data_IF_979061144345
#
_entry.id   IF_979061144345
#
_cell.length_a   1.000
_cell.length_b   1.000
_cell.length_c   1.000
_cell.angle_alpha   90.00
_cell.angle_beta   90.00
_cell.angle_gamma   90.00
#
_symmetry.space_group_name_H-M   'P 1'
#
loop_
_entity.id
_entity.type
_entity.pdbx_description
1 polymer ?
#
# COMPACT_ATOMS: atom_id res chain seq x y z
N UNK A 1 -6.66 4.61 -1.55
CA UNK A 1 -5.53 4.66 -2.10
C UNK A 1 -4.38 5.39 -1.29
N UNK A 2 -3.42 4.43 -0.54
CA UNK A 2 -2.74 5.11 0.05
C UNK A 2 -0.90 4.99 0.05
N UNK A 3 0.00 5.91 -0.28
CA UNK A 3 1.24 5.16 0.02
C UNK A 3 1.98 4.45 1.46
N UNK A 4 2.65 3.82 1.55
CA UNK A 4 2.92 2.83 2.19
C UNK A 4 4.17 2.27 2.15
N UNK A 5 4.72 1.63 3.85
CA UNK A 5 5.62 0.59 3.60
C UNK A 5 5.23 -0.65 4.57
N UNK A 6 6.13 -1.91 3.54
CA UNK A 6 5.68 -2.72 3.39
C UNK A 6 6.57 -3.37 4.03
N UNK A 7 6.31 -4.34 5.66
CA UNK A 7 7.79 -5.08 5.89
C UNK A 7 7.01 -6.47 6.24
N UNK A 8 8.27 -7.20 6.30
CA UNK A 8 8.49 -8.84 5.59
C UNK A 8 8.25 -9.27 7.24
N UNK A 9 8.77 -10.63 7.07
CA UNK A 9 8.51 -11.18 8.00
C UNK A 9 10.31 -11.46 8.62
N UNK A 10 10.91 -11.15 7.58
CA UNK A 10 12.50 -11.28 7.67
C UNK A 10 13.30 -9.65 8.05
N UNK A 11 12.06 -9.08 8.03
CA UNK A 11 12.62 -7.58 8.47
C UNK A 11 12.88 -6.67 7.44
N UNK A 12 13.07 -6.78 5.64
CA UNK A 12 13.07 -6.73 4.92
C UNK A 12 12.13 -5.17 4.45
N UNK A 13 12.11 -4.29 4.10
CA UNK A 13 11.28 -2.95 3.77
C UNK A 13 10.71 -2.97 2.47
N UNK A 14 10.06 -2.95 1.98
CA UNK A 14 9.34 -2.38 0.78
C UNK A 14 8.30 -1.44 0.35
N UNK A 15 8.57 -0.06 -0.17
CA UNK A 15 7.16 0.87 -0.72
C UNK A 15 6.35 0.47 -1.01
N UNK A 16 5.20 0.83 -1.33
CA UNK A 16 4.33 0.21 -1.97
C UNK A 16 3.17 1.56 -2.04
N UNK A 17 2.18 1.00 -2.78
CA UNK A 17 0.87 1.13 -2.84
C UNK A 17 -0.93 0.81 -2.07
N UNK A 18 -1.19 0.74 -1.40
CA UNK A 18 -2.40 0.19 -0.54
C UNK A 18 -3.73 0.57 -1.16
N UNK A 19 -4.35 -0.11 -1.59
CA UNK A 19 -6.22 -0.25 -1.24
C UNK A 19 -6.48 -0.52 -0.06
N UNK A 20 -7.17 0.35 0.62
CA UNK A 20 -8.29 -0.02 1.69
C UNK A 20 -9.62 0.34 1.33
N UNK A 21 -10.33 -0.97 1.09
CA UNK A 21 -11.73 -0.63 0.71
C UNK A 21 -12.77 -1.31 1.75
N UNK A 22 -14.04 -1.61 1.53
CA UNK A 22 -14.77 -2.49 1.60
C UNK A 22 -15.80 -3.33 0.83
N UNK A 23 -16.07 -4.40 0.95
CA UNK A 23 -16.35 -4.98 -0.29
C UNK A 23 -18.18 -5.24 0.96
N UNK A 24 -19.11 -4.17 -0.05
CA UNK A 24 -20.25 -3.74 0.18
C UNK A 24 -21.30 -5.21 0.38
N UNK A 25 -21.12 -6.15 -0.37
CA UNK A 25 -22.17 -7.23 -0.97
C UNK A 25 -21.06 -8.44 -0.23
N UNK A 26 -20.58 -8.89 0.67
CA UNK A 26 -20.97 -9.91 1.11
C UNK A 26 -21.32 -10.48 2.38
N UNK A 27 -21.59 -9.38 3.68
CA UNK A 27 -21.98 -9.95 4.90
C UNK A 27 -22.33 -8.81 5.25
N UNK A 28 -23.16 -8.85 6.75
CA UNK A 28 -23.55 -8.12 7.46
C UNK A 28 -22.67 -7.05 8.32
N UNK A 29 -21.78 -6.98 8.03
CA UNK A 29 -20.31 -5.81 8.60
C UNK A 29 -19.24 -5.49 7.12
N UNK A 30 -19.36 -5.82 6.11
CA UNK A 30 -18.41 -5.91 4.84
C UNK A 30 -16.32 -5.47 5.38
N UNK A 31 -16.33 -6.57 5.64
CA UNK A 31 -14.82 -6.67 5.78
C UNK A 31 -14.10 -6.05 5.46
N UNK A 32 -13.42 -5.04 5.76
CA UNK A 32 -12.42 -3.99 5.43
C UNK A 32 -11.43 -5.22 4.62
N UNK A 33 -10.88 -4.95 3.29
CA UNK A 33 -9.79 -5.42 2.68
C UNK A 33 -8.63 -4.48 2.46
N UNK A 34 -7.79 -5.02 2.76
CA UNK A 34 -6.30 -4.49 2.37
C UNK A 34 -5.43 -5.10 1.45
N UNK A 35 -5.61 -4.03 0.47
CA UNK A 35 -4.66 -4.77 -0.53
C UNK A 35 -3.65 -4.19 -1.31
N UNK A 36 -1.93 -5.07 -0.79
CA UNK A 36 -0.96 -3.58 -1.27
C UNK A 36 -0.30 -4.26 -2.46
N UNK A 37 0.51 -3.68 -3.37
CA UNK A 37 1.09 -3.48 -4.19
C UNK A 37 2.28 -3.60 -3.99
N UNK A 38 3.45 -4.26 -3.56
CA UNK A 38 4.71 -3.72 -3.23
C UNK A 38 5.61 -3.42 -4.40
N UNK A 39 6.44 -2.39 -4.55
CA UNK A 39 7.57 -2.15 -5.20
C UNK A 39 8.54 -3.07 -5.34
N UNK A 40 9.55 -3.12 -6.29
CA UNK A 40 10.48 -3.97 -6.59
C UNK A 40 10.53 -5.25 -6.04
N UNK A 41 9.36 -5.96 -5.84
CA UNK A 41 9.54 -7.41 -5.10
C UNK A 41 8.99 -7.99 -6.11
N UNK A 42 9.85 -9.37 -6.21
CA UNK A 42 8.81 -10.66 -6.85
C UNK A 42 9.30 -11.77 -6.15
N UNK A 43 8.01 -12.63 -6.33
CA UNK A 43 7.56 -13.67 -5.05
C UNK A 43 6.07 -14.17 -4.85
N UNK A 44 5.60 -14.75 -3.75
CA UNK A 44 4.74 -14.62 -3.48
C UNK A 44 5.29 -14.80 -2.31
N UNK A 45 4.14 -14.21 -1.51
CA UNK A 45 3.73 -13.65 0.40
C UNK A 45 3.50 -14.60 0.92
N UNK A 46 2.14 -15.54 0.30
CA UNK A 46 0.98 -16.32 0.79
C UNK A 46 1.64 -16.78 2.03
N UNK A 47 0.80 -16.47 3.30
CA UNK A 47 1.17 -17.48 4.84
C UNK A 47 1.99 -16.76 5.50
N UNK A 48 2.57 -15.41 5.15
CA UNK A 48 3.96 -14.80 5.78
C UNK A 48 2.98 -13.44 6.45
N UNK A 49 3.23 -13.65 7.30
CA UNK A 49 2.85 -12.54 8.31
C UNK A 49 3.49 -11.26 8.37
N UNK A 50 2.75 -10.08 7.87
CA UNK A 50 3.49 -8.72 7.12
C UNK A 50 2.86 -7.82 7.75
N UNK A 51 3.83 -6.19 7.88
CA UNK A 51 3.18 -5.25 8.26
C UNK A 51 3.39 -4.08 7.34
N UNK A 52 2.08 -3.44 7.49
CA UNK A 52 1.69 -2.52 6.62
C UNK A 52 2.03 -1.15 7.22
N UNK A 53 2.57 -0.20 6.71
CA UNK A 53 2.89 1.36 7.51
C UNK A 53 1.84 2.37 6.48
N UNK A 54 0.80 3.10 6.87
CA UNK A 54 0.63 4.16 6.02
C UNK A 54 1.26 5.05 6.16
N UNK A 55 1.83 5.77 5.31
CA UNK A 55 2.03 7.17 5.34
C UNK A 55 1.30 8.24 4.34
N UNK A 56 0.61 8.50 3.86
CA UNK A 56 -0.20 9.51 2.98
C UNK A 56 -1.51 8.74 2.19
N UNK A 57 -2.34 9.36 2.17
CA UNK A 57 -3.62 9.63 1.23
C UNK A 57 -3.16 10.12 0.03
N UNK A 58 -3.51 9.37 -1.12
CA UNK A 58 -3.22 9.66 -2.33
C UNK A 58 -4.42 9.63 -3.06
N UNK A 59 -5.78 8.85 -3.26
CA UNK A 59 -6.46 9.37 -3.82
C UNK A 59 -8.08 8.27 -3.23
N UNK A 60 -9.36 8.56 -3.59
CA UNK A 60 -10.06 7.17 -3.54
C UNK A 60 -9.96 6.59 -4.44
N UNK A 61 -10.64 5.48 -4.52
CA UNK A 61 -11.30 4.82 -5.51
C UNK A 61 -12.40 5.35 -6.71
N UNK A 62 -11.49 4.52 -7.80
CA UNK A 62 -12.15 5.13 -9.31
C UNK A 62 -12.41 3.66 -9.71
N UNK A 63 -13.51 4.42 -10.74
CA UNK A 63 -13.98 3.13 -12.02
C UNK A 63 -12.94 3.20 -13.06
N UNK A 64 -12.45 2.92 -13.85
CA UNK A 64 -11.70 3.15 -14.72
C UNK A 64 -12.60 2.38 -16.32
N UNK A 65 -12.62 3.06 -17.37
CA UNK A 65 -13.34 2.64 -18.75
C UNK A 65 -12.41 1.87 -19.18
N UNK A 66 -11.96 0.32 -18.55
CA UNK A 66 -10.93 -0.66 -20.03
C UNK A 66 -9.71 -0.27 -18.96
N UNK A 67 -8.88 -1.55 -18.96
CA UNK A 67 -7.75 -1.97 -18.55
C UNK A 67 -6.90 -1.03 -18.56
N UNK A 68 -6.25 -0.05 -20.35
CA UNK A 68 -5.30 0.89 -20.16
C UNK A 68 -5.49 2.20 -19.27
N UNK A 69 -7.03 2.53 -18.92
CA UNK A 69 -6.79 3.49 -18.14
C UNK A 69 -6.39 3.40 -16.71
N UNK A 70 -6.74 2.11 -16.60
CA UNK A 70 -6.39 1.55 -15.05
C UNK A 70 -4.82 1.05 -14.34
N UNK A 71 -3.99 0.61 -15.61
CA UNK A 71 -3.07 0.64 -15.98
C UNK A 71 -2.17 2.33 -15.56
N UNK A 72 -2.38 2.93 -16.20
CA UNK A 72 -1.94 4.23 -16.04
C UNK A 72 -2.17 4.87 -15.18
N UNK A 73 -3.34 4.97 -14.46
CA UNK A 73 -3.25 5.38 -13.27
C UNK A 73 -2.41 4.74 -12.02
N UNK A 74 -2.41 3.03 -11.82
CA UNK A 74 -1.86 2.42 -11.03
C UNK A 74 0.08 3.49 -11.19
N UNK A 75 0.13 3.34 -12.71
CA UNK A 75 1.57 4.00 -12.46
C UNK A 75 2.00 5.20 -11.90
N UNK A 76 0.66 6.37 -12.26
CA UNK A 76 0.50 7.52 -11.47
C UNK A 76 0.51 7.44 -9.99
N UNK A 77 -0.25 6.55 -9.29
CA UNK A 77 -0.05 6.05 -7.86
C UNK A 77 1.14 5.65 -7.27
N UNK A 78 2.15 5.33 -8.46
CA UNK A 78 3.44 4.39 -7.99
C UNK A 78 4.66 5.41 -7.80
N UNK A 79 4.45 6.60 -8.92
CA UNK A 79 5.30 7.53 -9.01
C UNK A 79 5.24 8.52 -7.63
N UNK A 80 3.74 8.99 -7.75
CA UNK A 80 3.65 9.55 -6.37
C UNK A 80 3.29 9.26 -5.41
N UNK A 81 3.35 7.53 -4.75
CA UNK A 81 3.40 6.83 -3.67
C UNK A 81 5.34 6.97 -3.57
N UNK A 82 6.35 7.03 -4.52
CA UNK A 82 7.75 6.84 -4.31
C UNK A 82 8.05 8.86 -3.89
N UNK A 83 7.59 9.30 -4.68
CA UNK A 83 7.50 10.74 -4.20
C UNK A 83 7.47 11.19 -2.95
N UNK A 84 6.15 11.11 -2.16
CA UNK A 84 6.48 11.15 -0.90
C UNK A 84 6.79 10.42 0.00
N UNK A 85 7.04 8.79 -0.61
CA UNK A 85 8.23 8.10 0.89
C UNK A 85 9.47 8.78 0.89
N UNK A 86 9.89 9.15 -0.46
CA UNK A 86 11.76 9.55 -0.19
C UNK A 86 11.79 10.64 0.24
N UNK A 87 10.61 11.57 0.91
CA UNK A 87 11.01 12.60 1.73
C UNK A 87 10.80 12.00 3.50
N UNK A 88 10.30 11.00 3.79
CA UNK A 88 9.85 10.79 4.90
C UNK A 88 11.12 10.50 5.90
N UNK A 89 10.84 10.78 6.91
CA UNK A 89 12.13 10.49 7.99
C UNK A 89 11.28 10.02 9.28
N UNK A 90 11.48 9.45 9.89
CA UNK A 90 10.95 8.83 11.09
C UNK A 90 10.93 9.65 12.24
N UNK A 91 9.63 10.23 13.05
CA UNK A 91 9.73 11.55 13.90
C UNK A 91 10.31 11.14 14.91
N UNK A 92 10.12 9.77 15.51
CA UNK A 92 10.57 9.53 17.10
C UNK A 92 11.81 8.45 16.78
N UNK A 93 12.26 7.65 17.93
CA UNK A 93 12.74 6.44 17.83
C UNK A 93 11.76 5.66 17.99
N UNK A 94 10.07 5.40 18.37
CA UNK A 94 9.40 4.83 17.97
C UNK A 94 8.83 4.53 16.68
N UNK A 95 8.84 5.59 15.81
CA UNK A 95 8.38 5.57 14.70
C UNK A 95 9.48 4.62 13.41
N UNK A 96 11.11 4.87 14.02
CA UNK A 96 11.94 4.50 13.85
C UNK A 96 12.00 2.92 13.76
N UNK A 97 11.59 2.08 15.10
CA UNK A 97 11.21 1.11 15.36
C UNK A 97 10.52 0.27 14.23
N UNK A 98 8.82 1.19 14.20
CA UNK A 98 8.00 0.20 13.82
C UNK A 98 7.64 0.47 12.02
N UNK A 99 8.22 1.55 11.55
CA UNK A 99 8.09 1.79 10.60
C UNK A 99 9.35 1.92 9.44
N UNK A 100 10.26 2.22 9.71
CA UNK A 100 11.63 2.24 9.37
C UNK A 100 12.47 0.82 9.53
#
# INVERSE_FOLDING_TARGET
IYAVRFRRADGSLHDGVASFGRRPTVDDNGAPLLETFVFDFSGDLYGEICAVSFFGYLRSEVKFDGLDALVAQMKRDEAEAKALLAGVRPLSGLDAAIAF
#
